data_IF_009272572356
#
_entry.id   IF_009272572356
#
_cell.length_a   1.000
_cell.length_b   1.000
_cell.length_c   1.000
_cell.angle_alpha   90.00
_cell.angle_beta   90.00
_cell.angle_gamma   90.00
#
_symmetry.space_group_name_H-M   'P 1'
#
loop_
_entity.id
_entity.type
_entity.pdbx_description
1 polymer ?
#
# COMPACT_ATOMS: atom_id res chain seq x y z
N UNK A 1 40.11 15.17 4.97
CA UNK A 1 39.45 15.41 6.60
C UNK A 1 37.86 15.35 6.31
N UNK A 2 36.92 14.92 5.67
CA UNK A 2 35.50 15.20 5.20
C UNK A 2 34.86 15.63 6.63
N UNK A 3 34.72 17.06 7.13
CA UNK A 3 33.72 17.27 7.87
C UNK A 3 32.84 17.46 7.44
N UNK A 4 31.44 16.20 7.46
CA UNK A 4 30.43 16.01 7.67
C UNK A 4 29.90 17.03 8.48
N UNK A 5 29.61 18.47 8.25
CA UNK A 5 28.97 19.47 9.58
C UNK A 5 27.54 18.29 9.84
N UNK A 6 27.65 18.64 11.15
CA UNK A 6 26.72 18.23 11.98
C UNK A 6 25.10 18.20 12.07
N UNK A 7 25.27 19.90 11.44
CA UNK A 7 23.87 19.98 11.17
C UNK A 7 23.21 19.23 9.82
N UNK A 8 23.50 18.68 9.45
CA UNK A 8 22.62 17.59 7.98
C UNK A 8 22.13 16.48 8.94
N UNK A 9 23.10 15.74 9.25
CA UNK A 9 22.19 14.22 10.13
C UNK A 9 21.44 14.54 11.03
N UNK A 10 21.65 15.37 11.59
CA UNK A 10 20.99 15.91 12.84
C UNK A 10 19.48 16.92 12.52
N UNK A 11 19.52 17.63 11.43
CA UNK A 11 18.46 17.94 10.99
C UNK A 11 17.12 16.96 10.46
N UNK A 12 17.95 16.05 9.42
CA UNK A 12 17.20 14.79 8.93
C UNK A 12 16.39 14.14 10.13
N UNK A 13 17.08 13.89 10.88
CA UNK A 13 16.94 13.21 12.17
C UNK A 13 15.87 13.56 13.22
N UNK A 14 15.38 14.77 13.39
CA UNK A 14 14.44 15.56 13.23
C UNK A 14 13.57 15.85 12.99
N UNK A 15 13.55 15.50 11.21
CA UNK A 15 12.22 15.57 10.87
C UNK A 15 11.80 14.37 10.23
N UNK A 16 12.47 13.10 10.07
CA UNK A 16 12.54 11.94 10.46
C UNK A 16 13.27 10.84 11.40
N UNK A 17 12.43 10.61 12.20
CA UNK A 17 13.05 10.01 14.01
C UNK A 17 13.22 8.53 13.30
N UNK A 18 12.32 8.13 12.25
CA UNK A 18 12.28 6.64 12.07
C UNK A 18 13.00 5.69 11.28
N UNK A 19 14.38 7.25 10.58
CA UNK A 19 15.38 6.85 10.02
C UNK A 19 16.31 5.82 9.86
N UNK A 20 16.78 4.85 9.55
CA UNK A 20 17.60 3.32 10.29
C UNK A 20 19.40 4.33 9.65
N UNK A 21 20.35 3.36 10.19
CA UNK A 21 21.56 3.65 10.14
C UNK A 21 21.81 3.68 8.67
N UNK A 22 21.36 2.45 8.03
CA UNK A 22 21.25 2.22 6.76
C UNK A 22 20.76 3.07 5.79
N UNK A 23 20.17 4.14 6.10
CA UNK A 23 19.14 4.58 5.28
C UNK A 23 19.71 5.62 5.21
N UNK A 24 20.61 6.05 6.49
CA UNK A 24 21.52 7.30 6.98
C UNK A 24 23.21 7.43 6.09
N UNK A 25 23.58 5.75 5.62
CA UNK A 25 24.70 5.49 4.76
C UNK A 25 24.77 5.80 3.32
N UNK A 26 23.09 5.44 3.30
CA UNK A 26 23.19 5.66 1.01
C UNK A 26 22.39 6.95 1.24
N UNK A 27 22.03 7.72 2.01
CA UNK A 27 21.94 8.93 1.79
C UNK A 27 22.83 9.74 1.88
N UNK A 28 24.04 9.53 2.72
CA UNK A 28 25.02 10.12 2.93
C UNK A 28 26.09 10.09 1.21
N UNK A 29 26.13 8.85 0.84
CA UNK A 29 25.89 8.14 -0.06
C UNK A 29 25.81 8.92 -1.54
N UNK A 30 24.42 9.23 -1.37
CA UNK A 30 23.77 9.37 -2.55
C UNK A 30 23.81 11.07 -2.85
N UNK A 31 23.86 12.13 -1.59
CA UNK A 31 23.62 13.49 -1.56
C UNK A 31 25.81 13.92 -2.00
N UNK A 32 26.75 13.39 -1.23
CA UNK A 32 27.71 13.72 -0.90
C UNK A 32 28.79 12.87 -1.63
N UNK A 33 28.36 12.10 -2.20
CA UNK A 33 29.56 10.92 -3.23
C UNK A 33 30.55 9.77 -2.18
N UNK A 34 29.98 9.90 -0.54
CA UNK A 34 30.96 9.40 0.62
C UNK A 34 30.18 8.11 0.58
N UNK A 35 30.74 7.39 0.93
CA UNK A 35 30.99 6.05 1.44
C UNK A 35 31.18 6.16 2.77
N UNK A 36 30.50 5.70 4.11
CA UNK A 36 30.86 5.60 5.33
C UNK A 36 30.07 4.43 5.81
N UNK A 37 30.71 3.90 6.75
CA UNK A 37 30.42 2.38 7.40
C UNK A 37 29.56 3.35 8.51
N UNK A 38 28.69 1.93 8.66
CA UNK A 38 27.07 2.17 9.65
C UNK A 38 27.71 2.89 11.27
N UNK A 39 28.84 2.02 11.52
CA UNK A 39 29.74 2.73 12.76
C UNK A 39 29.99 3.99 12.95
N UNK A 40 30.75 4.47 11.65
CA UNK A 40 31.04 6.07 11.58
C UNK A 40 29.43 6.69 11.98
N UNK A 41 28.68 6.38 11.22
CA UNK A 41 27.29 7.06 11.18
C UNK A 41 27.12 6.73 13.33
N UNK A 42 26.75 5.96 13.37
CA UNK A 42 26.44 5.85 15.07
C UNK A 42 27.34 6.54 15.48
N UNK A 43 28.62 6.29 15.59
CA UNK A 43 29.70 7.52 16.42
C UNK A 43 29.30 8.76 16.12
N UNK A 44 29.00 9.22 15.29
CA UNK A 44 28.78 10.37 15.25
C UNK A 44 27.30 10.72 15.64
N UNK A 45 26.31 10.11 15.60
CA UNK A 45 25.00 10.60 16.06
C UNK A 45 24.60 10.94 17.52
N UNK A 46 25.77 9.76 18.19
CA UNK A 46 26.44 9.62 19.77
C UNK A 46 27.17 11.07 20.26
N UNK A 47 27.91 11.42 19.13
CA UNK A 47 28.63 12.30 19.65
C UNK A 47 27.71 13.48 19.42
N UNK A 48 26.91 13.88 18.54
CA UNK A 48 25.55 14.79 18.40
C UNK A 48 24.53 14.69 19.22
N UNK A 49 24.62 13.80 20.22
CA UNK A 49 23.86 13.98 21.29
C UNK A 49 22.04 13.14 21.08
N UNK A 50 22.45 12.41 19.93
CA UNK A 50 21.08 11.38 19.73
C UNK A 50 21.01 10.15 20.53
N UNK A 51 20.01 9.74 20.84
CA UNK A 51 19.52 8.48 21.07
C UNK A 51 18.37 7.52 20.86
N UNK A 52 18.42 6.33 20.57
CA UNK A 52 17.41 5.43 20.08
C UNK A 52 16.82 5.46 21.53
N UNK A 53 15.26 5.91 21.12
CA UNK A 53 14.10 5.78 22.46
C UNK A 53 13.49 5.33 21.69
N UNK A 54 12.22 4.46 22.67
CA UNK A 54 10.79 4.05 22.40
C UNK A 54 10.30 4.79 21.48
N UNK A 55 9.43 4.85 20.45
CA UNK A 55 8.74 5.68 19.78
C UNK A 55 7.48 5.98 20.80
N UNK A 56 7.06 7.41 21.09
CA UNK A 56 6.22 7.30 21.61
C UNK A 56 5.31 7.83 19.88
N UNK A 57 3.92 7.13 19.74
CA UNK A 57 3.19 7.19 18.91
C UNK A 57 2.06 8.06 19.87
N UNK A 58 2.10 9.20 19.28
CA UNK A 58 0.67 10.19 19.71
C UNK A 58 -0.47 9.67 18.87
N UNK A 59 -1.22 9.24 19.95
CA UNK A 59 -2.85 8.36 18.98
C UNK A 59 -3.61 9.36 18.65
N UNK A 60 -4.05 8.90 17.07
CA UNK A 60 -5.33 9.01 16.96
C UNK A 60 -5.85 7.52 15.84
N UNK A 61 -5.15 6.51 15.99
CA UNK A 61 -5.32 5.33 15.78
C UNK A 61 -3.92 4.24 15.54
N UNK A 62 -4.27 2.93 15.88
CA UNK A 62 -2.64 2.59 16.55
C UNK A 62 -2.79 1.04 15.43
N UNK A 63 -1.80 0.45 14.77
CA UNK A 63 -1.04 -0.66 14.45
C UNK A 63 -0.07 -0.90 13.70
N UNK A 64 1.18 -1.35 14.06
CA UNK A 64 2.20 -1.79 13.12
C UNK A 64 3.80 -1.79 14.02
N UNK A 65 4.62 -3.06 13.44
CA UNK A 65 5.20 -3.51 14.20
C UNK A 65 6.36 -3.05 14.30
N UNK A 66 6.84 -1.34 13.91
CA UNK A 66 7.91 -0.63 14.08
C UNK A 66 7.61 0.51 14.67
N UNK A 67 8.12 0.32 15.94
CA UNK A 67 7.81 1.48 16.70
C UNK A 67 9.72 1.75 17.82
N UNK A 68 10.32 2.08 16.93
CA UNK A 68 11.46 3.02 17.38
C UNK A 68 11.83 4.03 16.68
N UNK A 69 12.38 4.91 17.11
CA UNK A 69 13.01 6.05 16.62
C UNK A 69 13.78 6.94 17.41
N UNK A 70 14.68 8.18 16.92
CA UNK A 70 15.58 8.63 16.98
C UNK A 70 15.26 10.06 17.74
N UNK A 71 15.30 10.84 18.94
CA UNK A 71 15.48 12.14 19.41
C UNK A 71 16.69 12.70 20.07
N UNK A 72 16.80 13.83 20.52
CA UNK A 72 17.71 14.52 21.28
C UNK A 72 17.77 13.84 22.65
N UNK A 73 18.51 13.75 23.54
CA UNK A 73 18.52 12.99 24.47
C UNK A 73 17.83 14.42 25.35
N UNK A 74 17.22 13.59 26.74
CA UNK A 74 16.25 14.14 27.41
C UNK A 74 14.56 14.75 26.46
N UNK A 75 14.86 14.39 25.30
CA UNK A 75 13.62 14.79 24.67
C UNK A 75 12.66 13.50 23.97
N UNK A 76 11.62 13.11 23.83
CA UNK A 76 10.84 12.31 23.72
C UNK A 76 10.56 11.73 22.21
N UNK A 77 10.71 10.98 21.83
CA UNK A 77 10.84 10.72 19.86
C UNK A 77 9.12 10.56 20.01
N UNK A 78 8.89 11.60 18.88
CA UNK A 78 7.49 11.52 19.17
C UNK A 78 6.95 11.38 17.16
N UNK A 79 5.68 10.67 16.84
CA UNK A 79 5.69 10.66 15.37
C UNK A 79 4.61 10.65 15.05
N UNK A 80 4.01 11.72 14.48
CA UNK A 80 2.58 12.01 14.16
C UNK A 80 1.97 11.19 12.82
N UNK A 81 0.63 9.92 13.42
CA UNK A 81 0.39 9.08 12.17
C UNK A 81 -0.45 9.88 11.34
N UNK A 82 -1.44 9.72 10.44
CA UNK A 82 -2.79 9.21 9.82
C UNK A 82 -3.67 9.01 11.16
N UNK A 83 -4.48 9.82 11.57
CA UNK A 83 -5.45 8.67 12.32
C UNK A 83 -6.72 7.91 11.29
N UNK A 84 -6.96 6.71 11.78
CA UNK A 84 -7.59 5.82 10.96
C UNK A 84 -8.82 6.04 11.07
N UNK A 85 -9.57 7.05 11.89
CA UNK A 85 -10.78 7.77 11.39
C UNK A 85 -10.91 8.19 9.97
N UNK A 86 -10.86 7.73 8.92
CA UNK A 86 -11.03 7.96 7.58
C UNK A 86 -12.53 7.57 7.04
N UNK A 87 -13.19 8.29 5.87
CA UNK A 87 -13.80 7.10 4.93
C UNK A 87 -13.75 6.24 4.38
N UNK A 88 -13.59 4.84 4.39
CA UNK A 88 -13.30 3.58 3.39
C UNK A 88 -13.00 3.87 2.40
N UNK A 89 -12.39 3.79 1.30
CA UNK A 89 -12.43 3.25 -0.20
C UNK A 89 -13.07 2.07 -0.72
N UNK A 90 -13.96 1.57 -1.33
CA UNK A 90 -14.50 0.01 -1.72
C UNK A 90 -13.58 0.12 -3.46
N UNK A 91 -13.17 -0.32 -3.29
CA UNK A 91 -12.62 -0.84 -4.73
C UNK A 91 -13.30 -1.84 -5.74
N UNK A 92 -14.26 -1.80 -6.48
CA UNK A 92 -14.93 -3.32 -7.10
C UNK A 92 -14.52 -3.21 -8.51
N UNK A 93 -14.14 -4.50 -8.69
CA UNK A 93 -13.91 -4.51 -10.12
C UNK A 93 -13.79 -5.56 -10.88
N UNK A 94 -13.90 -5.81 -11.95
CA UNK A 94 -14.05 -7.47 -12.96
C UNK A 94 -12.74 -7.49 -13.92
N UNK A 95 -12.20 -8.66 -13.86
CA UNK A 95 -11.02 -8.57 -14.57
C UNK A 95 -11.19 -10.00 -15.21
N UNK A 96 -10.52 -10.17 -16.99
CA UNK A 96 -9.97 -11.04 -17.68
C UNK A 96 -8.75 -11.07 -17.91
N UNK A 97 -8.75 -12.32 -19.08
CA UNK A 97 -7.37 -12.57 -19.08
C UNK A 97 -6.28 -10.90 -20.12
N UNK A 98 -7.28 -10.54 -20.27
CA UNK A 98 -6.80 -9.68 -21.01
C UNK A 98 -6.39 -7.80 -20.46
N UNK A 99 -6.94 -8.55 -18.71
CA UNK A 99 -6.56 -6.71 -17.84
C UNK A 99 -7.81 -6.55 -17.15
N UNK A 100 -7.71 -5.04 -16.61
CA UNK A 100 -8.87 -4.60 -16.24
C UNK A 100 -10.37 -4.84 -17.59
N UNK A 101 -11.49 -4.83 -17.30
CA UNK A 101 -12.39 -5.01 -17.79
C UNK A 101 -13.52 -4.10 -16.98
N UNK A 102 -13.80 -3.93 -15.99
CA UNK A 102 -14.58 -2.85 -15.18
C UNK A 102 -14.17 -2.63 -14.01
N UNK A 103 -14.24 -1.34 -13.16
CA UNK A 103 -14.20 -0.97 -11.91
C UNK A 103 -15.09 0.01 -11.07
N UNK A 104 -15.46 0.32 -10.21
CA UNK A 104 -15.80 1.58 -9.56
C UNK A 104 -14.77 1.87 -8.36
N UNK A 105 -15.09 2.99 -7.97
CA UNK A 105 -14.41 3.19 -6.70
C UNK A 105 -15.67 4.24 -5.94
N UNK A 106 -15.83 3.29 -4.52
CA UNK A 106 -16.96 4.18 -3.74
C UNK A 106 -16.30 4.46 -2.29
N UNK A 107 -16.88 5.63 -2.37
CA UNK A 107 -16.38 5.97 -0.73
C UNK A 107 -17.49 5.48 0.33
N UNK A 108 -17.63 5.00 1.64
CA UNK A 108 -18.52 4.61 2.27
C UNK A 108 -18.53 2.94 2.38
N UNK A 109 -19.98 2.78 2.80
CA UNK A 109 -20.34 0.82 2.50
C UNK A 109 -20.99 0.87 1.28
N UNK A 110 -20.52 -0.43 1.15
CA UNK A 110 -20.75 -1.24 0.06
C UNK A 110 -22.18 -1.68 -0.30
N UNK A 111 -23.17 -1.53 0.03
CA UNK A 111 -24.52 -2.32 -0.33
C UNK A 111 -25.09 -3.47 -1.12
N UNK A 112 -25.89 -3.77 -0.77
CA UNK A 112 -26.94 -5.50 -2.09
C UNK A 112 -27.06 -4.48 -2.95
N UNK A 113 -27.52 -3.47 -3.18
CA UNK A 113 -28.07 -2.50 -4.15
C UNK A 113 -27.17 -2.18 -5.04
N UNK A 114 -25.79 -1.30 -3.93
CA UNK A 114 -24.98 -0.64 -5.23
C UNK A 114 -23.98 -1.87 -5.46
N UNK A 115 -24.30 -3.30 -5.24
CA UNK A 115 -23.52 -4.38 -5.90
C UNK A 115 -24.36 -4.36 -6.84
N UNK A 116 -25.74 -4.81 -6.97
CA UNK A 116 -26.67 -5.21 -7.89
C UNK A 116 -26.24 -4.06 -9.61
N UNK A 117 -26.34 -2.75 -8.41
CA UNK A 117 -26.30 -1.09 -9.87
C UNK A 117 -24.69 -1.56 -10.34
N UNK A 118 -23.72 -1.84 -9.62
CA UNK A 118 -22.58 -2.32 -10.19
C UNK A 118 -22.36 -3.27 -11.17
N UNK A 119 -23.04 -4.52 -11.33
CA UNK A 119 -23.29 -5.56 -12.24
C UNK A 119 -23.91 -5.09 -13.05
N UNK A 120 -24.54 -3.91 -13.27
CA UNK A 120 -25.67 -3.63 -14.18
C UNK A 120 -24.75 -2.88 -14.97
N UNK A 121 -24.14 -1.84 -14.68
CA UNK A 121 -22.89 -1.06 -14.81
C UNK A 121 -22.25 -1.27 -15.93
N UNK A 122 -21.29 -2.92 -15.40
CA UNK A 122 -20.02 -3.81 -15.74
C UNK A 122 -20.85 -4.33 -16.99
N UNK A 123 -22.21 -4.67 -16.70
CA UNK A 123 -23.05 -5.35 -18.46
C UNK A 123 -23.47 -4.48 -19.34
N UNK A 124 -23.44 -3.26 -19.00
CA UNK A 124 -24.01 -2.64 -20.05
C UNK A 124 -22.60 -2.10 -20.83
N UNK A 125 -21.45 -1.60 -20.03
CA UNK A 125 -20.45 -0.89 -20.30
C UNK A 125 -19.80 -1.91 -21.14
N UNK A 126 -18.79 -3.02 -20.64
CA UNK A 126 -18.41 -4.53 -21.70
C UNK A 126 -19.56 -5.08 -22.43
N UNK A 127 -19.38 -4.89 -23.46
CA UNK A 127 -20.06 -5.94 -24.50
C UNK A 127 -19.52 -7.84 -23.85
N UNK A 128 -19.90 -8.27 -22.84
CA UNK A 128 -19.33 -9.05 -22.26
C UNK A 128 -19.72 -10.22 -23.00
N UNK A 129 -21.26 -10.34 -23.27
CA UNK A 129 -21.55 -11.11 -24.18
C UNK A 129 -21.08 -11.44 -25.57
N UNK A 130 -20.57 -10.25 -26.16
CA UNK A 130 -20.39 -10.16 -27.76
C UNK A 130 -18.85 -10.78 -27.83
N UNK A 131 -18.11 -10.23 -26.78
CA UNK A 131 -16.72 -11.31 -26.89
C UNK A 131 -16.95 -12.79 -26.91
N UNK A 132 -16.23 -13.32 -28.06
CA UNK A 132 -16.38 -14.64 -28.34
C UNK A 132 -15.94 -15.45 -26.98
N UNK A 133 -15.12 -15.08 -26.46
CA UNK A 133 -14.92 -15.60 -25.14
C UNK A 133 -15.84 -15.85 -24.14
N UNK A 134 -16.59 -15.07 -24.38
CA UNK A 134 -17.58 -15.18 -23.55
C UNK A 134 -18.65 -15.07 -23.81
N UNK A 135 -19.06 -15.57 -24.73
CA UNK A 135 -20.57 -16.32 -25.61
C UNK A 135 -21.40 -16.74 -24.73
N UNK A 136 -20.68 -18.27 -24.07
CA UNK A 136 -21.18 -19.30 -23.34
C UNK A 136 -20.81 -18.76 -21.74
N UNK A 137 -20.73 -16.96 -21.37
CA UNK A 137 -20.84 -17.00 -19.91
C UNK A 137 -21.68 -17.28 -18.81
N UNK A 138 -21.36 -18.27 -18.15
CA UNK A 138 -22.30 -18.73 -17.14
C UNK A 138 -21.72 -18.38 -15.78
N UNK A 139 -22.63 -18.27 -14.53
CA UNK A 139 -22.53 -18.32 -13.72
C UNK A 139 -21.62 -19.42 -13.06
N UNK A 140 -20.18 -19.08 -12.80
CA UNK A 140 -19.60 -20.08 -12.05
C UNK A 140 -19.40 -20.12 -10.65
N UNK A 141 -19.76 -21.15 -9.94
CA UNK A 141 -20.16 -21.64 -8.82
C UNK A 141 -18.59 -21.48 -8.00
N UNK A 142 -17.97 -20.68 -7.34
CA UNK A 142 -16.64 -20.90 -6.36
C UNK A 142 -17.44 -21.14 -4.91
N UNK A 143 -16.78 -22.59 -4.56
CA UNK A 143 -16.86 -22.54 -3.38
C UNK A 143 -16.61 -21.76 -2.24
N UNK A 144 -17.33 -21.67 -0.63
CA UNK A 144 -16.59 -20.63 -0.02
C UNK A 144 -15.28 -20.64 0.51
N UNK A 145 -14.14 -19.86 0.67
CA UNK A 145 -13.18 -19.84 1.52
C UNK A 145 -12.38 -20.15 0.35
N UNK A 146 -12.73 -20.13 -0.87
CA UNK A 146 -11.61 -20.45 -1.94
C UNK A 146 -10.68 -19.77 -2.69
N UNK A 147 -9.96 -18.57 -1.80
CA UNK A 147 -9.34 -17.25 -2.36
C UNK A 147 -8.78 -17.63 -3.70
N UNK A 148 -7.85 -19.26 -3.15
CA UNK A 148 -6.93 -19.11 -4.59
C UNK A 148 -7.52 -20.02 -6.01
N UNK A 149 -9.05 -19.94 -5.71
CA UNK A 149 -9.53 -20.21 -7.02
C UNK A 149 -10.36 -19.37 -7.93
N UNK A 150 -9.92 -18.00 -7.09
CA UNK A 150 -10.59 -16.33 -7.29
C UNK A 150 -8.69 -15.69 -7.77
N UNK A 151 -9.58 -15.07 -9.30
CA UNK A 151 -8.71 -15.16 -9.73
C UNK A 151 -7.97 -13.20 -9.50
N UNK A 152 -9.49 -12.47 -8.84
CA UNK A 152 -8.98 -11.31 -8.46
C UNK A 152 -8.13 -11.31 -7.64
N UNK A 153 -8.01 -12.17 -6.29
CA UNK A 153 -7.41 -12.21 -5.42
C UNK A 153 -5.98 -11.54 -5.61
N UNK A 154 -5.81 -12.45 -6.29
CA UNK A 154 -3.48 -12.14 -6.79
C UNK A 154 -3.87 -10.53 -7.14
N UNK A 155 -4.85 -10.31 -8.25
CA UNK A 155 -4.79 -8.76 -8.79
C UNK A 155 -4.96 -7.53 -7.52
N UNK A 156 -6.05 -7.89 -6.68
CA UNK A 156 -5.95 -7.41 -5.75
C UNK A 156 -4.79 -7.11 -4.66
N UNK A 157 -4.20 -8.17 -4.59
CA UNK A 157 -3.18 -8.46 -3.22
C UNK A 157 -2.01 -7.40 -4.35
N UNK A 158 -2.00 -7.51 -5.26
CA UNK A 158 -0.73 -6.32 -6.16
C UNK A 158 -1.68 -4.78 -6.43
N UNK A 159 -2.40 -4.44 -6.19
CA UNK A 159 -3.36 -3.38 -5.83
C UNK A 159 -3.19 -2.93 -4.72
N UNK A 160 -3.40 -4.06 -3.66
CA UNK A 160 -2.88 -2.87 -2.07
C UNK A 160 -1.32 -2.72 -2.43
N UNK A 161 -0.67 -3.45 -2.45
CA UNK A 161 0.72 -3.12 -2.75
C UNK A 161 1.32 -2.07 -3.05
N UNK A 162 0.60 -1.67 -4.73
CA UNK A 162 0.56 -0.90 -5.06
C UNK A 162 0.22 0.85 -4.50
N UNK A 163 -1.02 0.97 -3.91
CA UNK A 163 -1.71 1.56 -3.09
C UNK A 163 -0.84 1.95 -2.01
N UNK A 164 -0.54 0.93 -1.09
CA UNK A 164 0.73 1.29 -0.04
C UNK A 164 1.39 1.83 -0.19
N UNK A 165 2.54 1.68 -1.55
CA UNK A 165 3.41 2.28 -1.73
C UNK A 165 3.26 3.94 -1.94
N UNK A 166 2.05 3.62 -3.04
CA UNK A 166 1.77 5.41 -3.49
C UNK A 166 1.13 6.11 -2.68
N UNK A 167 0.84 5.81 -1.51
CA UNK A 167 0.49 6.31 0.37
C UNK A 167 1.64 6.89 1.03
N UNK A 168 2.92 5.43 1.10
CA UNK A 168 3.69 5.45 1.84
C UNK A 168 5.08 6.94 0.90
N UNK A 169 5.14 6.94 -0.21
CA UNK A 169 5.68 7.50 -0.90
C UNK A 169 5.29 9.09 -1.06
N UNK A 170 4.16 9.61 -0.87
CA UNK A 170 3.05 10.84 -0.87
C UNK A 170 2.61 10.89 1.37
N UNK A 171 3.41 10.10 1.96
CA UNK A 171 2.87 10.31 3.52
C UNK A 171 3.29 12.09 3.98
N UNK A 172 4.13 12.82 3.66
CA UNK A 172 4.00 14.47 3.75
C UNK A 172 3.05 15.11 3.21
N UNK A 173 2.83 15.02 1.86
CA UNK A 173 2.10 15.60 1.38
C UNK A 173 0.25 14.86 2.04
N UNK A 174 0.31 13.79 2.29
CA UNK A 174 -1.03 13.42 3.32
C UNK A 174 -1.15 13.82 4.83
N UNK A 175 -0.15 14.23 5.31
CA UNK A 175 0.00 14.69 6.65
C UNK A 175 -0.29 16.21 6.44
N UNK A 176 0.78 16.96 5.23
CA UNK A 176 0.24 18.47 4.90
C UNK A 176 -1.11 18.95 4.42
N UNK A 177 -1.89 18.85 5.48
CA UNK A 177 -3.12 19.83 4.29
C UNK A 177 -2.96 20.66 4.19
N UNK A 178 -3.48 21.42 2.85
CA UNK A 178 -3.79 22.92 2.21
C UNK A 178 -4.75 23.87 3.23
N UNK A 179 -4.54 25.07 3.62
CA UNK A 179 -5.41 25.70 4.22
C UNK A 179 -6.91 25.86 3.96
N UNK A 180 -6.76 25.76 2.50
CA UNK A 180 -7.93 25.60 1.56
C UNK A 180 -9.23 24.38 1.60
N UNK A 181 -8.47 23.26 2.55
CA UNK A 181 -9.84 22.30 2.34
C UNK A 181 -9.62 21.68 3.77
N UNK A 182 -10.20 20.44 3.98
CA UNK A 182 -10.35 20.19 4.96
C UNK A 182 -9.38 18.70 5.17
N UNK A 183 -9.41 18.70 6.13
CA UNK A 183 -8.57 16.88 6.31
C UNK A 183 -9.01 16.00 5.85
N UNK A 184 -10.10 15.75 5.85
CA UNK A 184 -11.33 14.67 5.28
C UNK A 184 -10.70 14.70 4.08
N UNK A 185 -11.42 15.86 3.07
CA UNK A 185 -11.51 15.71 1.67
C UNK A 185 -10.15 15.98 1.35
N UNK A 186 -9.17 16.13 1.86
CA UNK A 186 -7.84 16.22 1.25
C UNK A 186 -7.51 14.84 1.13
N UNK A 187 -7.33 13.93 2.06
CA UNK A 187 -7.07 12.89 2.30
C UNK A 187 -8.06 11.69 1.47
N UNK A 188 -8.99 11.97 1.24
CA UNK A 188 -10.17 11.15 0.36
C UNK A 188 -9.57 11.89 -1.21
N UNK A 189 -9.05 13.14 -1.67
CA UNK A 189 -8.84 13.04 -2.70
C UNK A 189 -7.32 12.62 -3.21
N UNK A 190 -6.45 11.95 -2.18
CA UNK A 190 -5.46 11.17 -2.76
C UNK A 190 -5.70 9.92 -2.66
N UNK A 191 -6.21 9.60 -1.54
CA UNK A 191 -6.92 7.98 -1.49
C UNK A 191 -7.44 7.52 -3.24
N UNK A 192 -8.34 8.74 -3.46
CA UNK A 192 -9.21 8.15 -4.79
C UNK A 192 -8.17 7.78 -6.28
N UNK A 193 -7.31 8.67 -5.91
CA UNK A 193 -5.83 8.64 -6.69
C UNK A 193 -5.28 7.44 -6.66
N UNK A 194 -5.00 7.20 -5.75
CA UNK A 194 -4.53 5.51 -5.16
C UNK A 194 -5.06 4.74 -5.35
N UNK A 195 -6.32 4.85 -5.73
CA UNK A 195 -7.44 3.41 -5.68
C UNK A 195 -7.67 3.14 -7.26
N UNK A 196 -7.24 3.95 -7.97
CA UNK A 196 -6.87 3.54 -9.81
C UNK A 196 -6.67 2.35 -9.74
N UNK A 197 -7.04 1.12 -10.02
CA UNK A 197 -6.58 -0.36 -10.68
C UNK A 197 -5.56 -0.43 -12.06
N UNK A 198 -5.19 0.62 -12.27
CA UNK A 198 -4.07 0.54 -13.06
C UNK A 198 -2.89 -0.49 -13.42
N UNK A 199 -2.76 -0.91 -12.05
CA UNK A 199 -1.70 -2.10 -12.05
C UNK A 199 -2.19 -4.04 -12.51
N UNK A 200 -3.66 -3.67 -12.74
CA UNK A 200 -4.27 -4.93 -13.04
C UNK A 200 -3.89 -5.00 -15.11
N UNK A 201 -3.17 -4.91 -15.33
CA UNK A 201 -2.52 -5.38 -16.56
C UNK A 201 -2.92 -6.91 -17.28
N UNK A 202 -2.82 -6.95 -18.49
CA UNK A 202 -2.91 -8.08 -18.57
C UNK A 202 -1.41 -9.26 -18.71
N UNK A 203 -0.58 -8.89 -18.21
CA UNK A 203 0.50 -9.67 -18.05
C UNK A 203 0.13 -10.33 -16.74
N UNK A 204 -0.54 -9.05 -15.92
CA UNK A 204 -1.24 -9.55 -14.48
C UNK A 204 -2.32 -10.65 -14.00
N UNK A 205 -2.66 -10.31 -14.86
CA UNK A 205 -3.92 -11.20 -14.98
C UNK A 205 -3.68 -12.62 -15.63
N UNK A 206 -3.02 -12.35 -16.58
CA UNK A 206 -2.27 -13.53 -17.16
C UNK A 206 -1.89 -14.77 -15.83
N UNK A 207 -0.97 -13.81 -14.96
CA UNK A 207 -0.33 -14.78 -14.34
C UNK A 207 -1.66 -14.98 -12.73
N UNK A 208 -2.32 -14.44 -12.78
CA UNK A 208 -3.00 -14.21 -11.91
C UNK A 208 -4.14 -15.54 -11.94
N UNK A 209 -4.96 -15.74 -13.91
CA UNK A 209 -5.14 -17.08 -14.12
C UNK A 209 -4.49 -18.11 -13.96
N UNK A 210 -3.02 -18.00 -14.41
CA UNK A 210 -2.20 -19.24 -14.40
C UNK A 210 -1.90 -19.65 -13.21
N UNK A 211 -2.15 -19.02 -11.66
CA UNK A 211 -2.28 -19.18 -10.60
C UNK A 211 -3.00 -20.00 -10.33
N UNK A 212 -4.45 -19.12 -10.34
CA UNK A 212 -5.71 -20.09 -10.13
C UNK A 212 -6.14 -21.33 -10.74
N UNK A 213 -5.54 -21.54 -12.12
CA UNK A 213 -5.61 -22.64 -12.70
C UNK A 213 -4.96 -23.84 -11.83
N UNK A 214 -3.29 -23.21 -11.64
CA UNK A 214 -2.78 -24.43 -11.05
C UNK A 214 -3.45 -25.54 -9.71
N UNK A 215 -4.10 -24.48 -8.60
CA UNK A 215 -4.73 -25.34 -7.46
C UNK A 215 -6.21 -25.86 -8.29
N UNK A 216 -7.12 -26.10 -9.45
CA UNK A 216 -7.94 -26.57 -9.88
C UNK A 216 -7.52 -28.15 -9.56
N UNK A 217 -6.30 -28.91 -10.09
CA UNK A 217 -6.44 -29.94 -9.51
C UNK A 217 -6.37 -30.37 -8.29
N UNK A 218 -5.63 -29.73 -7.40
CA UNK A 218 -5.66 -30.00 -6.54
C UNK A 218 -6.88 -29.81 -5.62
N UNK A 219 -8.32 -28.76 -6.04
CA UNK A 219 -9.41 -28.91 -5.54
C UNK A 219 -10.41 -30.32 -6.01
N UNK A 220 -9.64 -30.90 -7.11
CA UNK A 220 -10.66 -31.94 -8.08
C UNK A 220 -10.16 -33.07 -7.06
N UNK A 221 -8.86 -33.10 -6.52
CA UNK A 221 -8.48 -34.23 -5.83
C UNK A 221 -8.83 -33.96 -4.07
N UNK A 222 -9.44 -33.10 -3.92
CA UNK A 222 -9.30 -32.97 -2.55
C UNK A 222 -7.92 -32.88 -1.60
N UNK A 223 -6.97 -32.04 -2.27
CA UNK A 223 -5.76 -31.93 -1.35
C UNK A 223 -5.23 -30.46 -0.85
N UNK A 224 -5.32 -30.07 -0.11
CA UNK A 224 -5.16 -29.31 0.92
C UNK A 224 -4.42 -27.88 -0.02
N UNK A 225 -5.58 -26.78 -0.21
CA UNK A 225 -4.95 -25.64 -1.32
C UNK A 225 -4.37 -24.78 -0.10
N UNK A 226 -3.02 -24.52 0.16
CA UNK A 226 -2.58 -23.57 1.27
C UNK A 226 -3.04 -21.82 0.66
N UNK A 227 -3.68 -21.13 1.63
CA UNK A 227 -4.01 -19.86 0.96
C UNK A 227 -2.98 -18.59 2.09
N UNK A 228 -2.14 -18.40 0.88
CA UNK A 228 -1.20 -17.38 1.51
C UNK A 228 0.34 -17.92 2.52
N UNK A 229 1.59 -16.87 1.51
CA UNK A 229 2.72 -17.39 2.18
C UNK A 229 2.96 -15.65 2.80
#
# INVERSE_FOLDING_TARGET
MLIIRDEHVSERLSETPTMTLGDMVDALKLRFNVSVSRQTVRRHIDGSGFSIKQLHNQPSAMNSDINNGWSKRGVGSTQVRTSSKGANVHIIASISRNGLVYFETRFGSFTKVACQEFVRSMLRSVPVFEDEEFADACFLRLAPYSPMLNLIENAFSALEAEVTRYLGARRTRILNTPPSTTIAVHRISILHQAAIPQVMTQIRCVRAYSHAVAFRYDAIVMRDMPVGT
#
